data_IF_748478972608
#
_entry.id   IF_748478972608
#
_cell.length_a   1.000
_cell.length_b   1.000
_cell.length_c   1.000
_cell.angle_alpha   90.00
_cell.angle_beta   90.00
_cell.angle_gamma   90.00
#
_symmetry.space_group_name_H-M   'P 1'
#
loop_
_entity.id
_entity.type
_entity.pdbx_description
1 polymer ?
#
# COMPACT_ATOMS: atom_id res chain seq x y z
N UNK A 1 54.98 -0.56 6.57
CA UNK A 1 53.79 -1.27 6.19
C UNK A 1 53.14 -0.72 6.04
N UNK A 2 52.54 -0.11 5.03
CA UNK A 2 51.23 0.78 4.66
C UNK A 2 50.18 0.00 4.32
N UNK A 3 49.14 0.16 5.65
CA UNK A 3 47.94 -0.71 4.87
C UNK A 3 47.29 0.42 4.30
N UNK A 4 46.42 -0.59 3.01
CA UNK A 4 45.82 -0.25 1.92
C UNK A 4 44.73 0.27 2.06
N UNK A 5 43.85 0.93 1.50
CA UNK A 5 42.37 1.68 1.67
C UNK A 5 41.49 0.68 2.04
N UNK A 6 40.93 0.56 2.96
CA UNK A 6 39.58 -0.71 3.26
C UNK A 6 38.93 -0.50 1.58
N UNK A 7 38.54 -1.56 1.65
CA UNK A 7 37.83 -2.05 0.38
C UNK A 7 36.65 -1.50 0.19
N UNK A 8 36.33 -0.66 -0.23
CA UNK A 8 34.60 -0.46 -0.78
C UNK A 8 34.00 -1.48 -0.84
N UNK A 9 32.99 -1.89 -0.09
CA UNK A 9 31.87 -2.65 -0.48
C UNK A 9 31.31 -2.31 -1.85
N UNK A 10 31.15 -3.99 -2.54
CA UNK A 10 30.31 -3.58 -3.79
C UNK A 10 28.55 -2.57 -3.94
N UNK A 11 28.83 -1.32 -5.05
CA UNK A 11 27.75 -0.29 -4.76
C UNK A 11 26.14 -1.39 -4.53
N UNK A 12 25.48 -0.88 -3.72
CA UNK A 12 24.23 -1.51 -3.98
C UNK A 12 23.52 -1.47 -4.78
N UNK A 13 22.98 -2.55 -5.59
CA UNK A 13 21.79 -2.87 -6.94
C UNK A 13 20.75 -2.52 -6.60
N UNK A 14 20.23 -1.72 -7.28
CA UNK A 14 19.11 -1.25 -6.94
C UNK A 14 17.77 -2.28 -7.43
N UNK A 15 18.40 -2.79 -8.56
CA UNK A 15 17.34 -3.92 -9.23
C UNK A 15 17.29 -5.09 -8.07
N UNK A 16 18.28 -5.73 -7.08
CA UNK A 16 18.18 -6.65 -6.47
C UNK A 16 17.20 -5.96 -5.06
N UNK A 17 17.30 -4.80 -4.86
CA UNK A 17 16.43 -4.16 -3.82
C UNK A 17 14.82 -4.71 -4.43
N UNK A 18 14.62 -4.06 -5.06
CA UNK A 18 13.37 -4.37 -6.00
C UNK A 18 13.11 -5.52 -6.22
N UNK A 19 13.95 -6.19 -6.69
CA UNK A 19 13.22 -8.56 -6.22
C UNK A 19 13.30 -8.54 -5.48
N UNK A 20 13.66 -8.31 -4.30
CA UNK A 20 13.19 -8.90 -2.91
C UNK A 20 12.64 -8.19 -2.68
N UNK A 21 11.94 -6.65 -2.20
CA UNK A 21 10.55 -6.36 -2.17
C UNK A 21 9.34 -6.98 -2.43
N UNK A 22 9.16 -7.06 -3.97
CA UNK A 22 8.38 -7.98 -5.12
C UNK A 22 8.19 -9.17 -4.38
N UNK A 23 9.28 -10.07 -4.16
CA UNK A 23 9.16 -11.27 -3.66
C UNK A 23 8.78 -11.20 -2.43
N UNK A 24 9.12 -10.43 -1.31
CA UNK A 24 8.72 -10.29 -0.31
C UNK A 24 6.60 -10.19 -0.54
N UNK A 25 6.65 -9.17 -0.72
CA UNK A 25 5.11 -8.87 -1.52
C UNK A 25 4.20 -10.03 -1.77
N UNK A 26 4.88 -10.89 -2.68
CA UNK A 26 4.04 -12.19 -3.12
C UNK A 26 3.83 -13.13 -1.66
N UNK A 27 4.95 -13.31 -1.46
CA UNK A 27 4.78 -14.12 -0.24
C UNK A 27 3.69 -14.07 1.18
N UNK A 28 3.78 -12.65 1.19
CA UNK A 28 2.88 -11.88 2.40
C UNK A 28 1.41 -12.40 1.77
N UNK A 29 1.31 -12.40 0.23
CA UNK A 29 -0.17 -12.23 -0.48
C UNK A 29 -0.47 -13.93 -0.49
N UNK A 30 0.87 -14.75 -0.51
CA UNK A 30 0.40 -16.26 -0.54
C UNK A 30 0.10 -16.82 1.03
N UNK A 31 1.32 -16.32 1.40
CA UNK A 31 1.42 -17.30 2.82
C UNK A 31 1.12 -16.20 4.73
N UNK A 32 0.77 -15.27 4.03
CA UNK A 32 0.61 -14.24 5.28
C UNK A 32 1.63 -14.06 6.02
N UNK A 33 1.65 -13.35 6.92
CA UNK A 33 2.92 -12.88 7.26
C UNK A 33 4.09 -13.84 8.96
N UNK A 34 3.07 -14.53 9.47
CA UNK A 34 3.48 -15.50 10.13
C UNK A 34 4.49 -16.15 9.99
N UNK A 35 4.11 -16.93 8.49
CA UNK A 35 4.86 -17.85 8.00
C UNK A 35 5.93 -17.43 6.86
N UNK A 36 5.96 -16.44 6.91
CA UNK A 36 6.67 -15.57 5.96
C UNK A 36 8.23 -15.58 6.37
N UNK A 37 9.52 -15.75 5.56
CA UNK A 37 10.35 -16.23 6.20
C UNK A 37 11.79 -15.44 5.39
N UNK A 38 12.68 -14.93 5.63
CA UNK A 38 14.07 -14.55 4.80
C UNK A 38 14.39 -15.09 4.02
N UNK A 39 14.74 -16.60 4.20
CA UNK A 39 15.34 -17.73 3.25
C UNK A 39 14.32 -17.95 1.87
N UNK A 40 12.99 -17.85 2.27
CA UNK A 40 11.97 -17.86 1.24
C UNK A 40 11.87 -16.55 0.10
N UNK A 41 12.06 -15.68 0.61
CA UNK A 41 12.18 -14.42 0.24
C UNK A 41 13.56 -14.46 -0.77
N UNK A 42 14.83 -14.99 0.13
CA UNK A 42 15.71 -14.97 -0.96
C UNK A 42 15.77 -15.57 -2.09
N UNK A 43 15.37 -17.13 -2.11
CA UNK A 43 14.94 -17.75 -3.35
C UNK A 43 14.14 -17.48 -3.92
N UNK A 44 13.07 -16.82 -3.57
CA UNK A 44 11.87 -16.08 -4.43
C UNK A 44 12.45 -15.01 -5.54
N UNK A 45 13.52 -14.27 -4.30
CA UNK A 45 13.67 -13.25 -5.16
C UNK A 45 15.24 -13.42 -6.35
N UNK A 46 15.95 -14.85 -6.15
CA UNK A 46 16.42 -15.24 -6.91
C UNK A 46 18.35 -14.93 -6.43
N UNK A 47 17.93 -14.38 -5.27
CA UNK A 47 19.58 -13.62 -4.57
C UNK A 47 20.12 -14.41 -3.32
N UNK A 48 21.23 -14.75 -2.82
CA UNK A 48 21.90 -15.17 -1.62
C UNK A 48 21.44 -14.78 -0.42
N UNK A 49 21.26 -15.59 0.22
CA UNK A 49 20.72 -15.46 1.87
C UNK A 49 21.10 -13.88 2.42
N UNK A 50 22.69 -14.19 2.55
CA UNK A 50 23.82 -13.21 3.18
C UNK A 50 23.40 -11.89 2.52
N UNK A 51 23.06 -11.87 1.59
CA UNK A 51 22.82 -10.02 0.61
C UNK A 51 21.32 -9.63 1.08
N UNK A 52 20.37 -10.62 1.35
CA UNK A 52 18.73 -9.88 2.20
C UNK A 52 19.12 -9.17 3.52
N UNK A 53 19.68 -10.38 4.50
CA UNK A 53 20.06 -9.91 5.52
C UNK A 53 21.21 -9.26 6.15
N UNK A 54 22.30 -8.89 5.37
CA UNK A 54 23.26 -7.59 4.92
C UNK A 54 22.00 -6.04 4.90
N UNK A 55 20.71 -6.07 4.17
CA UNK A 55 19.84 -5.57 3.93
C UNK A 55 18.44 -4.97 4.86
N UNK A 56 18.54 -5.96 5.09
CA UNK A 56 17.35 -6.37 6.19
C UNK A 56 17.55 -7.11 7.04
N UNK A 57 17.79 -6.44 8.64
CA UNK A 57 17.85 -7.74 9.52
C UNK A 57 17.17 -8.93 9.98
N UNK A 58 16.10 -8.53 10.00
CA UNK A 58 14.79 -8.84 10.11
C UNK A 58 13.35 -8.96 9.26
N UNK A 59 12.64 -10.35 9.18
CA UNK A 59 11.18 -9.63 8.41
C UNK A 59 10.31 -8.61 8.52
N UNK A 60 10.28 -7.89 9.86
CA UNK A 60 9.92 -6.84 9.87
C UNK A 60 10.22 -5.69 9.18
N UNK A 61 11.82 -5.47 9.04
CA UNK A 61 12.54 -4.12 8.56
C UNK A 61 11.62 -4.50 6.86
N UNK A 62 12.07 -6.03 6.18
CA UNK A 62 11.76 -6.16 5.34
C UNK A 62 10.42 -5.86 4.49
N UNK A 63 9.69 -6.32 5.58
CA UNK A 63 8.01 -6.13 4.91
C UNK A 63 7.91 -4.42 5.06
N UNK A 64 8.59 -3.56 6.39
CA UNK A 64 8.15 -2.27 6.42
C UNK A 64 8.76 -1.73 5.36
N UNK A 65 9.65 -1.98 4.87
CA UNK A 65 10.44 -1.14 3.36
C UNK A 65 9.73 -1.88 1.89
N UNK A 66 8.93 -3.08 2.41
CA UNK A 66 8.39 -3.30 1.13
C UNK A 66 7.15 -2.67 0.93
N UNK A 67 6.39 -2.52 2.25
CA UNK A 67 5.06 -1.37 2.41
C UNK A 67 5.10 0.09 1.96
N UNK A 68 6.46 0.68 2.00
CA UNK A 68 6.67 1.61 1.40
C UNK A 68 7.31 1.83 -0.25
N UNK A 69 7.90 0.82 -0.38
CA UNK A 69 7.94 0.32 -2.12
C UNK A 69 6.58 0.71 -2.67
N UNK A 70 6.18 -0.01 -1.89
CA UNK A 70 4.59 0.08 -2.96
C UNK A 70 3.97 1.40 -2.95
N UNK A 71 3.83 2.21 -2.05
CA UNK A 71 3.61 3.24 -1.88
C UNK A 71 4.32 4.73 -3.39
N UNK A 72 4.83 4.13 -4.49
CA UNK A 72 5.28 4.79 -5.14
C UNK A 72 4.42 4.10 -6.32
N UNK A 73 3.72 3.03 -5.79
CA UNK A 73 2.41 3.00 -6.81
C UNK A 73 1.14 3.11 -6.48
N UNK A 74 1.07 4.16 -6.96
CA UNK A 74 -0.28 4.72 -6.35
C UNK A 74 -1.36 5.14 -8.15
N UNK A 75 -2.60 4.64 -8.20
CA UNK A 75 -3.74 5.29 -9.13
C UNK A 75 -3.31 6.68 -9.38
N UNK A 76 -3.47 7.19 -10.82
CA UNK A 76 -3.61 8.53 -10.78
C UNK A 76 -4.60 9.26 -10.66
N UNK A 77 -4.60 10.55 -10.10
CA UNK A 77 -5.92 10.97 -9.13
C UNK A 77 -6.85 11.81 -10.73
N UNK A 78 -7.71 10.95 -10.76
CA UNK A 78 -8.99 10.96 -11.81
C UNK A 78 -9.67 12.73 -11.65
N UNK A 79 -9.98 13.28 -12.87
CA UNK A 79 -10.55 14.60 -12.97
C UNK A 79 -11.63 14.36 -13.82
N UNK A 80 -12.73 14.06 -13.69
CA UNK A 80 -14.17 13.30 -15.01
C UNK A 80 -15.05 15.08 -13.95
N UNK A 81 -14.81 15.35 -13.33
CA UNK A 81 -15.64 16.82 -13.62
C UNK A 81 -16.69 16.22 -12.46
N UNK A 82 -17.06 15.27 -12.06
CA UNK A 82 -17.89 15.81 -10.60
C UNK A 82 -17.45 14.29 -8.96
N UNK A 83 -17.63 15.06 -8.10
CA UNK A 83 -17.07 14.14 -7.02
C UNK A 83 -17.45 12.60 -7.14
N UNK A 84 -18.71 12.24 -7.67
CA UNK A 84 -18.95 10.71 -7.86
C UNK A 84 -18.12 9.94 -9.18
N UNK A 85 -18.22 10.43 -9.96
CA UNK A 85 -17.03 10.32 -11.13
C UNK A 85 -15.99 10.27 -11.01
N UNK A 86 -14.80 10.96 -10.05
CA UNK A 86 -13.59 11.03 -9.34
C UNK A 86 -13.56 9.60 -8.80
N UNK A 87 -14.47 9.80 -7.89
CA UNK A 87 -14.26 8.63 -6.62
C UNK A 87 -14.39 7.32 -7.49
N UNK A 88 -14.85 6.89 -8.18
CA UNK A 88 -15.53 5.95 -8.53
C UNK A 88 -14.43 5.33 -9.56
N UNK A 89 -13.64 6.41 -10.52
CA UNK A 89 -12.43 6.09 -11.15
C UNK A 89 -11.40 5.83 -10.76
N UNK A 90 -11.27 6.62 -9.36
CA UNK A 90 -9.99 5.99 -8.12
C UNK A 90 -10.22 4.65 -8.00
N UNK A 91 -11.33 4.40 -7.35
CA UNK A 91 -11.53 3.48 -6.42
C UNK A 91 -11.13 2.24 -7.39
N UNK A 92 -11.91 2.14 -9.09
CA UNK A 92 -11.72 1.34 -9.85
C UNK A 92 -10.20 0.65 -10.62
N UNK A 93 -9.26 1.88 -10.42
CA UNK A 93 -8.59 1.98 -10.51
C UNK A 93 -7.69 1.42 -9.32
N UNK A 94 -7.58 1.39 -8.14
CA UNK A 94 -7.34 1.15 -6.69
C UNK A 94 -6.65 -0.62 -7.32
N UNK A 95 -8.67 -1.10 -7.08
CA UNK A 95 -8.80 -2.20 -7.38
C UNK A 95 -8.21 -3.48 -8.41
N UNK A 96 -8.08 -2.63 -9.26
CA UNK A 96 -7.06 -3.30 -10.64
C UNK A 96 -5.62 -3.30 -10.12
N UNK A 97 -5.15 -2.08 -9.89
CA UNK A 97 -3.98 -2.13 -9.60
C UNK A 97 -3.45 -3.20 -8.30
N UNK A 98 -4.50 -3.20 -7.28
CA UNK A 98 -3.84 -3.87 -5.79
C UNK A 98 -4.53 -4.88 -6.04
N UNK A 99 -5.05 -6.02 -6.86
CA UNK A 99 -5.77 -7.09 -6.76
C UNK A 99 -4.90 -8.04 -5.81
N UNK A 100 -3.82 -8.72 -6.43
CA UNK A 100 -3.02 -9.24 -5.99
C UNK A 100 -2.10 -8.36 -4.53
N UNK A 101 -1.66 -7.74 -4.39
CA UNK A 101 -1.07 -7.04 -3.47
C UNK A 101 -2.02 -6.38 -2.35
N UNK A 102 -3.03 -6.40 -2.72
CA UNK A 102 -4.29 -6.18 -1.57
C UNK A 102 -4.55 -7.14 -0.57
N UNK A 103 -4.11 -8.60 -0.93
CA UNK A 103 -3.76 -9.82 -0.17
C UNK A 103 -2.83 -9.73 1.03
N UNK A 104 -1.65 -9.13 0.18
CA UNK A 104 -0.38 -8.36 0.91
C UNK A 104 -0.61 -7.39 2.08
N UNK A 105 -1.12 -7.13 2.16
CA UNK A 105 -1.67 -5.77 2.85
C UNK A 105 -2.51 -6.53 3.85
N UNK A 106 -4.05 -6.70 3.17
CA UNK A 106 -4.70 -7.27 4.55
C UNK A 106 -3.75 -8.51 5.87
N UNK A 107 -2.85 -9.09 5.22
CA UNK A 107 -2.01 -9.95 6.26
C UNK A 107 -0.86 -9.25 7.04
N UNK A 108 -0.59 -8.11 6.50
CA UNK A 108 -0.11 -7.18 7.54
C UNK A 108 -0.85 -6.24 8.53
N UNK A 109 -2.16 -5.96 8.10
CA UNK A 109 -2.93 -5.16 9.31
C UNK A 109 -2.88 -5.69 10.38
N UNK A 110 -2.99 -7.24 10.61
CA UNK A 110 -3.33 -7.63 12.04
C UNK A 110 -2.12 -7.52 12.73
N UNK A 111 -1.02 -7.70 11.78
CA UNK A 111 0.15 -6.90 12.64
C UNK A 111 0.61 -6.21 13.08
N UNK A 112 0.27 -5.22 12.33
CA UNK A 112 0.29 -3.43 12.44
C UNK A 112 0.33 -2.92 13.88
N UNK A 113 -0.63 -3.89 14.78
CA UNK A 113 -0.84 -3.83 16.25
C UNK A 113 0.24 -4.34 17.40
N UNK A 114 1.04 -5.15 16.91
CA UNK A 114 2.00 -5.90 17.41
C UNK A 114 3.36 -5.09 17.22
N UNK A 115 3.23 -4.32 16.20
CA UNK A 115 4.77 -4.41 15.12
C UNK A 115 4.72 -2.69 15.49
N UNK A 116 5.38 -1.89 15.98
CA UNK A 116 5.69 -0.12 16.05
C UNK A 116 6.00 -0.06 14.43
N UNK A 117 7.56 -0.51 14.09
CA UNK A 117 7.79 -0.69 12.91
C UNK A 117 7.08 -0.61 11.63
N UNK A 118 5.97 -1.55 11.62
CA UNK A 118 4.82 -1.74 10.55
C UNK A 118 3.84 -0.78 11.22
N UNK A 119 3.57 -0.55 12.02
CA UNK A 119 2.87 0.42 12.42
C UNK A 119 3.48 2.05 11.72
N UNK A 120 4.43 2.67 11.72
CA UNK A 120 5.23 3.71 10.81
C UNK A 120 5.06 3.36 9.73
N UNK A 121 5.63 2.38 8.78
CA UNK A 121 5.77 2.05 7.69
C UNK A 121 4.47 2.21 7.12
N UNK A 122 3.48 1.52 7.69
CA UNK A 122 1.96 1.28 7.04
C UNK A 122 1.20 3.44 7.20
N UNK A 123 1.59 3.85 8.14
CA UNK A 123 1.49 5.55 8.17
C UNK A 123 2.00 6.41 7.68
N UNK A 124 3.53 5.94 6.73
CA UNK A 124 3.80 6.85 6.03
C UNK A 124 4.13 6.41 4.43
N UNK A 125 3.56 5.07 4.34
CA UNK A 125 3.66 4.20 3.16
C UNK A 125 2.04 4.35 2.21
N UNK A 126 2.13 3.33 1.34
CA UNK A 126 0.68 2.66 0.79
C UNK A 126 -0.56 3.79 1.54
N UNK A 127 -0.97 3.77 2.33
CA UNK A 127 -1.83 3.99 2.86
C UNK A 127 -1.95 5.70 3.09
N UNK A 128 -1.23 6.38 3.04
CA UNK A 128 -1.09 7.91 3.28
C UNK A 128 -0.66 8.26 2.06
N UNK A 129 -0.16 7.33 1.01
CA UNK A 129 0.14 8.33 -0.35
C UNK A 129 -1.70 7.73 -0.96
N UNK A 130 -2.19 6.91 -0.48
CA UNK A 130 -3.85 6.35 -1.21
C UNK A 130 -4.78 8.05 -0.42
N UNK A 131 -4.62 8.00 0.82
CA UNK A 131 -5.45 8.96 1.82
C UNK A 131 -5.29 10.54 1.00
N UNK A 132 -3.97 10.88 0.68
CA UNK A 132 -3.70 12.16 -0.27
C UNK A 132 -4.58 11.84 -1.50
N UNK A 133 -4.51 11.14 -2.14
CA UNK A 133 -5.03 11.16 -3.66
C UNK A 133 -6.66 11.47 -3.41
N UNK A 134 -7.27 10.79 -2.43
CA UNK A 134 -8.56 10.95 -2.20
C UNK A 134 -8.83 12.20 -1.67
N UNK A 135 -8.27 12.52 -0.73
CA UNK A 135 -7.74 13.98 -0.10
C UNK A 135 -8.07 15.01 -1.41
N UNK A 136 -7.40 15.12 -2.04
CA UNK A 136 -7.02 15.85 -3.44
C UNK A 136 -8.73 15.99 -4.20
N UNK A 137 -9.08 14.61 -4.34
CA UNK A 137 -10.67 14.48 -4.80
C UNK A 137 -11.67 15.26 -4.06
N UNK A 138 -11.21 14.98 -2.50
CA UNK A 138 -12.27 15.46 -1.63
C UNK A 138 -12.04 17.06 -1.96
N UNK A 139 -11.05 17.27 -1.79
CA UNK A 139 -11.26 19.29 -1.30
C UNK A 139 -11.32 19.90 -3.08
N UNK A 140 -11.18 19.03 -3.55
CA UNK A 140 -11.49 19.49 -5.45
C UNK A 140 -13.33 19.56 -5.44
N UNK A 141 -13.81 18.41 -4.79
CA UNK A 141 -15.22 19.00 -5.01
C UNK A 141 -15.73 19.95 -3.89
N UNK A 142 -15.12 20.22 -2.88
CA UNK A 142 -15.19 21.37 -2.33
C UNK A 142 -15.24 22.63 -3.14
N UNK A 143 -14.23 22.57 -3.77
CA UNK A 143 -13.77 24.13 -4.38
C UNK A 143 -14.74 24.17 -5.37
N UNK A 144 -15.37 23.00 -5.99
CA UNK A 144 -16.27 22.64 -7.08
C UNK A 144 -17.98 23.37 -6.47
N UNK A 145 -17.93 23.43 -5.45
CA UNK A 145 -19.34 23.52 -4.66
C UNK A 145 -20.17 22.48 -4.37
N UNK A 146 -19.23 21.15 -4.73
CA UNK A 146 -19.98 19.60 -4.61
C UNK A 146 -20.54 19.37 -3.60
N UNK A 147 -19.20 19.88 -2.38
CA UNK A 147 -19.64 19.62 -1.32
C UNK A 147 -19.48 20.78 0.04
N UNK A 148 -19.90 21.15 0.84
CA UNK A 148 -19.88 22.77 1.46
C UNK A 148 -18.80 22.73 2.14
N UNK A 149 -18.52 23.93 2.52
CA UNK A 149 -17.04 24.23 2.98
C UNK A 149 -16.62 23.63 4.25
N UNK A 150 -17.74 22.98 5.18
CA UNK A 150 -17.86 22.37 6.13
C UNK A 150 -17.48 20.84 6.16
N UNK A 151 -17.25 20.76 4.97
CA UNK A 151 -17.23 19.13 5.00
C UNK A 151 -16.22 18.53 5.33
N UNK A 152 -15.92 17.57 6.25
CA UNK A 152 -14.74 16.83 7.44
C UNK A 152 -14.00 16.40 6.21
N UNK A 153 -12.83 16.62 5.44
CA UNK A 153 -12.27 16.12 4.12
C UNK A 153 -11.57 15.18 4.67
N UNK A 154 -10.90 15.44 6.02
CA UNK A 154 -10.21 13.75 6.40
C UNK A 154 -10.77 12.66 6.63
N UNK A 155 -12.53 12.54 7.39
CA UNK A 155 -13.17 11.88 7.53
C UNK A 155 -13.32 11.05 5.68
N UNK A 156 -13.92 11.88 5.01
CA UNK A 156 -14.20 11.25 3.66
C UNK A 156 -12.95 11.16 2.90
N UNK A 157 -11.67 11.52 3.03
CA UNK A 157 -10.95 10.71 2.08
C UNK A 157 -10.40 9.49 3.10
N UNK A 158 -10.70 9.09 4.38
CA UNK A 158 -10.23 7.66 4.78
C UNK A 158 -11.42 6.45 4.64
N UNK A 159 -12.72 6.91 4.58
CA UNK A 159 -13.81 6.10 4.24
C UNK A 159 -13.49 5.30 3.57
N UNK A 160 -13.44 5.32 1.95
CA UNK A 160 -13.23 4.50 0.81
C UNK A 160 -12.43 3.08 1.22
N UNK A 161 -10.96 3.79 1.53
CA UNK A 161 -9.57 2.71 2.01
C UNK A 161 -10.50 1.72 3.30
N UNK A 162 -10.93 2.32 4.36
CA UNK A 162 -11.26 1.43 5.61
C UNK A 162 -12.27 0.42 4.95
N UNK A 163 -13.53 1.06 4.53
CA UNK A 163 -14.48 -0.24 4.06
C UNK A 163 -13.59 -0.83 3.09
N UNK A 164 -13.30 -0.33 1.96
CA UNK A 164 -12.63 -1.37 1.35
C UNK A 164 -11.75 -2.78 1.38
N UNK A 165 -11.09 -2.29 2.90
CA UNK A 165 -10.45 -3.04 3.93
C UNK A 165 -11.21 -4.25 4.64
N UNK A 166 -12.15 -3.33 5.01
CA UNK A 166 -12.96 -4.41 6.09
C UNK A 166 -13.88 -5.32 5.80
N UNK A 167 -14.24 -5.11 4.01
CA UNK A 167 -15.09 -5.86 3.62
C UNK A 167 -14.21 -7.03 2.75
N UNK A 168 -12.66 -6.96 2.55
CA UNK A 168 -12.05 -8.10 2.63
C UNK A 168 -11.83 -9.17 4.03
N UNK A 169 -11.49 -8.05 4.73
CA UNK A 169 -11.43 -9.20 6.18
C UNK A 169 -12.87 -9.47 6.20
N UNK A 170 -13.91 -9.41 6.20
CA UNK A 170 -15.42 -9.97 6.61
C UNK A 170 -15.34 -11.10 5.58
N UNK A 171 -14.89 -11.03 4.33
CA UNK A 171 -15.53 -11.78 3.21
C UNK A 171 -14.31 -12.68 2.55
N UNK A 172 -13.28 -12.87 3.25
CA UNK A 172 -12.26 -13.21 2.64
C UNK A 172 -12.01 -12.80 0.90
N UNK A 173 -12.53 -12.00 0.27
CA UNK A 173 -12.04 -11.53 -1.34
C UNK A 173 -12.70 -10.13 -1.35
N UNK A 174 -11.56 -10.33 -2.59
CA UNK A 174 -11.19 -8.99 -2.82
C UNK A 174 -13.01 -8.08 -3.28
N UNK A 175 -12.91 -6.81 -2.56
CA UNK A 175 -14.03 -6.38 -3.27
C UNK A 175 -13.84 -5.62 -4.64
N UNK A 176 -15.60 -5.71 -5.16
CA UNK A 176 -15.75 -5.77 -6.79
C UNK A 176 -16.57 -4.45 -6.98
N UNK A 177 -16.65 -4.22 -8.38
CA UNK A 177 -17.54 -3.21 -8.82
C UNK A 177 -18.83 -2.60 -8.31
N UNK A 178 -19.16 -3.58 -7.43
CA UNK A 178 -20.14 -3.29 -7.08
C UNK A 178 -20.20 -2.49 -5.86
N UNK A 179 -19.00 -3.11 -5.07
CA UNK A 179 -19.09 -2.23 -3.78
C UNK A 179 -19.14 -0.90 -4.14
N UNK A 180 -17.77 -0.92 -5.49
CA UNK A 180 -17.40 0.83 -5.34
C UNK A 180 -18.77 1.44 -5.63
N UNK A 181 -19.87 1.02 -6.39
CA UNK A 181 -20.59 1.51 -6.86
C UNK A 181 -21.93 1.70 -5.02
N UNK A 182 -21.57 0.96 -4.44
CA UNK A 182 -22.29 0.94 -3.06
C UNK A 182 -21.84 2.36 -2.49
N UNK A 183 -20.37 2.43 -2.31
CA UNK A 183 -19.67 3.16 -1.59
C UNK A 183 -19.84 4.53 -2.42
N UNK A 184 -19.93 4.67 -3.58
CA UNK A 184 -19.83 6.35 -4.02
C UNK A 184 -21.66 6.56 -3.99
N UNK A 185 -22.31 5.62 -4.11
CA UNK A 185 -23.96 5.93 -4.02
C UNK A 185 -24.00 6.72 -2.95
N UNK A 186 -23.84 5.93 -1.57
CA UNK A 186 -23.65 5.81 -0.04
C UNK A 186 -23.50 7.31 0.29
N UNK A 187 -22.23 7.85 -0.04
CA UNK A 187 -20.97 8.51 0.63
C UNK A 187 -20.73 10.07 -0.30
N UNK A 188 -20.84 9.58 -1.36
CA UNK A 188 -20.33 10.78 -2.40
C UNK A 188 -20.96 11.24 -3.60
N UNK A 189 -22.37 10.72 -3.43
CA UNK A 189 -23.62 11.23 -4.50
C UNK A 189 -24.58 12.81 -3.90
N UNK A 190 -24.27 13.43 -4.16
CA UNK A 190 -25.12 14.61 -3.63
C UNK A 190 -26.56 14.23 -3.15
N UNK A 191 -27.10 14.36 -2.35
CA UNK A 191 -28.90 14.62 -2.09
C UNK A 191 -29.77 15.35 -3.00
#
# INVERSE_FOLDING_TARGET
>A
MAEGPPRRGRPRDPGVDAAVLVAAVELLAEAGFARLTMDQVATRAGVGKASVYLRWPNKVALVAEAIQHRAGVVPEVPDTGTLPGDMRAFLRALLRTYGAASRAMAAVVGEVANHPELRAAWRQGLSSALTDCLREIVERAVTRGELPPTADVELLSMLPLNILQNWRLEHGQSPDDAVVERIVGQFYTPA
#
